data_IF_983687526324
#
_entry.id   IF_983687526324
#
_cell.length_a   1.000
_cell.length_b   1.000
_cell.length_c   1.000
_cell.angle_alpha   90.00
_cell.angle_beta   90.00
_cell.angle_gamma   90.00
#
_symmetry.space_group_name_H-M   'P 1'
#
loop_
_entity.id
_entity.type
_entity.pdbx_description
1 polymer ?
#
# COMPACT_ATOMS: atom_id res chain seq x y z
N UNK A 1 6.70 8.17 15.70
CA UNK A 1 5.51 7.91 14.89
C UNK A 1 4.30 8.02 15.04
N UNK A 2 3.06 8.84 14.59
CA UNK A 2 2.33 9.34 14.83
C UNK A 2 0.98 8.32 15.56
N UNK A 3 0.87 8.82 16.57
CA UNK A 3 -0.42 7.70 17.40
C UNK A 3 -1.72 7.44 16.50
N UNK A 4 -1.97 6.00 16.35
CA UNK A 4 -2.89 5.95 15.60
C UNK A 4 -4.14 5.61 16.68
N UNK A 5 -5.45 6.56 16.58
CA UNK A 5 -6.10 6.77 17.40
C UNK A 5 -8.02 6.18 16.60
N UNK A 6 -7.86 7.49 15.67
CA UNK A 6 -9.10 6.86 14.89
C UNK A 6 -8.29 7.42 13.63
N UNK A 7 -8.95 6.85 12.22
CA UNK A 7 -9.05 7.12 10.93
C UNK A 7 -10.30 7.43 10.11
N UNK A 8 -10.31 8.91 9.72
CA UNK A 8 -11.74 8.79 8.40
C UNK A 8 -10.98 9.60 7.47
N UNK A 9 -10.88 8.64 6.09
CA UNK A 9 -10.47 9.27 5.04
C UNK A 9 -10.88 8.26 3.73
N UNK A 10 -10.78 8.87 2.37
CA UNK A 10 -10.95 8.01 1.11
C UNK A 10 -10.48 6.54 1.18
N UNK A 11 -11.10 5.56 1.17
CA UNK A 11 -11.05 4.34 1.19
C UNK A 11 -10.65 3.80 -0.87
N UNK A 12 -9.20 3.32 -0.98
CA UNK A 12 -9.05 2.82 -2.12
C UNK A 12 -9.44 1.18 -2.53
N UNK A 13 -10.34 1.30 -3.52
CA UNK A 13 -10.26 0.02 -3.94
C UNK A 13 -9.31 -0.58 -4.93
N UNK A 14 -8.66 -1.72 -4.55
CA UNK A 14 -7.61 -2.13 -5.21
C UNK A 14 -7.66 -3.66 -5.26
N UNK A 15 -8.52 -3.94 -6.40
CA UNK A 15 -8.88 -5.39 -6.62
C UNK A 15 -8.32 -6.51 -7.42
N UNK A 16 -6.68 -6.82 -6.48
CA UNK A 16 -5.96 -7.46 -6.64
C UNK A 16 -5.43 -8.48 -5.49
N UNK A 17 -5.09 -9.57 -6.09
CA UNK A 17 -4.72 -10.59 -5.03
C UNK A 17 -3.07 -10.36 -5.02
N UNK A 18 -2.48 -11.42 -4.25
CA UNK A 18 -1.04 -11.41 -4.36
C UNK A 18 -0.43 -10.07 -4.51
N UNK A 19 -0.80 -9.39 -3.89
CA UNK A 19 -0.19 -7.49 -4.03
C UNK A 19 1.51 -7.99 -3.48
N UNK A 20 2.41 -8.45 -3.98
CA UNK A 20 3.75 -8.18 -3.21
C UNK A 20 4.69 -7.03 -2.76
N UNK A 21 5.88 -7.43 -2.17
CA UNK A 21 6.57 -6.47 -1.74
C UNK A 21 6.83 -5.71 -2.94
N UNK A 22 7.74 -6.20 -4.40
CA UNK A 22 7.88 -4.94 -5.70
C UNK A 22 7.04 -4.84 -6.27
N UNK A 23 5.44 -5.18 -6.38
CA UNK A 23 4.50 -4.51 -6.58
C UNK A 23 4.61 -3.36 -5.90
N UNK A 24 4.56 -3.18 -4.40
CA UNK A 24 4.16 -2.00 -3.39
C UNK A 24 5.30 -0.91 -4.22
N UNK A 25 6.36 -1.74 -3.67
CA UNK A 25 7.97 -0.55 -3.93
C UNK A 25 8.86 -1.74 -4.97
N UNK A 26 9.38 -1.43 -6.28
CA UNK A 26 10.09 -2.09 -7.08
C UNK A 26 11.75 -2.11 -6.55
N UNK A 27 12.57 -2.98 -6.74
CA UNK A 27 13.97 -3.57 -6.02
C UNK A 27 14.87 -2.04 -6.62
N UNK A 28 14.20 -1.24 -7.86
CA UNK A 28 15.41 0.16 -7.97
C UNK A 28 15.39 1.04 -7.69
N UNK A 29 14.08 0.98 -6.34
CA UNK A 29 14.23 2.31 -5.40
C UNK A 29 14.68 1.85 -4.30
N UNK A 30 15.36 0.62 -3.64
CA UNK A 30 15.74 0.30 -2.61
C UNK A 30 17.19 0.87 -1.77
N UNK A 31 17.50 1.42 -3.10
CA UNK A 31 18.89 1.98 -2.34
C UNK A 31 19.52 3.27 -1.28
N UNK A 32 17.92 4.08 -1.08
CA UNK A 32 17.89 4.50 -0.06
C UNK A 32 17.68 4.29 1.40
N UNK A 33 18.28 5.02 1.99
CA UNK A 33 17.88 4.68 3.71
C UNK A 33 16.79 5.56 3.97
N UNK A 34 16.50 6.62 3.47
CA UNK A 34 15.72 7.51 3.95
C UNK A 34 13.85 7.12 3.54
N UNK A 35 13.53 7.23 4.17
CA UNK A 35 11.65 6.88 4.67
C UNK A 35 10.71 7.60 3.71
N UNK A 36 11.23 8.87 3.66
CA UNK A 36 10.65 10.37 2.70
C UNK A 36 11.06 10.10 1.16
N UNK A 37 9.99 10.50 0.61
CA UNK A 37 10.18 10.22 -1.37
C UNK A 37 9.74 9.07 -1.79
N UNK A 38 9.45 8.25 -0.72
CA UNK A 38 9.27 6.75 -1.65
C UNK A 38 7.58 6.56 -2.17
N UNK A 39 6.65 7.92 -1.33
CA UNK A 39 5.25 7.81 -1.84
C UNK A 39 5.23 7.74 -3.53
N UNK A 40 6.28 8.91 -4.06
CA UNK A 40 6.48 9.32 -5.70
C UNK A 40 6.50 8.07 -6.18
N UNK A 41 6.97 6.52 -5.99
CA UNK A 41 7.04 5.69 -6.17
C UNK A 41 6.55 4.01 -5.83
N UNK A 42 5.48 4.52 -5.16
CA UNK A 42 4.81 3.44 -4.80
C UNK A 42 4.25 2.87 -5.62
N UNK A 43 3.55 1.75 -6.30
CA UNK A 43 3.13 0.82 -7.37
C UNK A 43 3.66 1.54 -8.00
N UNK A 44 5.06 1.92 -8.15
CA UNK A 44 5.56 2.76 -9.25
C UNK A 44 4.81 1.98 -11.06
N UNK A 45 5.49 0.80 -10.63
CA UNK A 45 4.77 -0.17 -12.31
C UNK A 45 3.29 -0.06 -13.00
N UNK A 46 2.80 0.00 -11.33
CA UNK A 46 0.99 0.10 -11.98
C UNK A 46 0.66 1.36 -11.92
N UNK A 47 1.78 2.92 -11.63
CA UNK A 47 0.83 3.77 -11.60
C UNK A 47 1.16 4.65 -12.84
N UNK A 48 2.54 4.26 -13.17
CA UNK A 48 3.34 5.10 -14.09
C UNK A 48 3.55 4.08 -15.66
N UNK A 49 3.83 4.64 -16.56
CA UNK A 49 4.12 4.65 -17.87
C UNK A 49 5.67 4.43 -18.29
N UNK A 50 6.39 4.22 -19.10
CA UNK A 50 7.84 3.92 -19.12
C UNK A 50 8.34 5.36 -19.47
N UNK A 51 7.49 5.97 -19.87
CA UNK A 51 7.32 8.12 -19.85
C UNK A 51 7.56 8.78 -19.05
N UNK A 52 7.38 8.41 -17.51
CA UNK A 52 6.73 8.51 -16.65
C UNK A 52 5.37 9.67 -16.17
N UNK A 53 4.92 9.21 -17.65
CA UNK A 53 3.04 9.60 -17.61
C UNK A 53 2.45 8.69 -16.78
N UNK A 54 1.37 9.06 -16.12
CA UNK A 54 0.25 8.42 -15.19
C UNK A 54 -0.41 7.84 -16.06
N UNK A 55 -0.62 6.28 -15.23
CA UNK A 55 -1.63 5.21 -16.17
C UNK A 55 -3.09 5.40 -15.43
N UNK A 56 -3.81 6.08 -16.30
CA UNK A 56 -5.50 7.04 -15.06
C UNK A 56 -5.83 5.58 -14.98
N UNK A 57 -6.34 4.67 -15.63
CA UNK A 57 -6.88 3.17 -14.99
C UNK A 57 -6.13 2.94 -13.60
N UNK A 58 -4.89 3.06 -13.00
CA UNK A 58 -5.29 2.50 -11.53
C UNK A 58 -5.61 3.22 -10.70
N UNK A 59 -6.05 2.61 -9.68
CA UNK A 59 -7.41 3.64 -8.92
C UNK A 59 -6.29 4.80 -7.88
N UNK A 60 -5.14 5.01 -7.46
CA UNK A 60 -4.46 5.48 -6.81
C UNK A 60 -4.03 6.64 -7.98
N UNK A 61 -4.33 7.12 -8.89
CA UNK A 61 -4.48 7.75 -9.94
C UNK A 61 -5.48 8.79 -10.49
N UNK A 62 -6.75 8.36 -10.13
CA UNK A 62 -7.82 8.54 -9.87
C UNK A 62 -8.77 9.18 -8.80
N UNK A 63 -9.40 10.46 -9.11
CA UNK A 63 -9.71 11.48 -7.81
C UNK A 63 -11.40 10.31 -7.67
N UNK A 64 -11.69 10.49 -6.36
CA UNK A 64 -10.90 10.71 -5.13
C UNK A 64 -10.41 10.22 -4.61
N UNK A 65 -9.28 8.88 -4.91
CA UNK A 65 -8.83 7.73 -4.53
C UNK A 65 -7.14 8.50 -4.48
N UNK A 66 -6.69 9.60 -5.08
CA UNK A 66 -5.42 9.92 -4.95
C UNK A 66 -5.20 10.29 -3.78
N UNK A 67 -6.30 11.20 -2.81
CA UNK A 67 -5.83 11.10 -1.02
C UNK A 67 -6.53 10.13 -0.96
N UNK A 68 -6.53 8.66 -1.34
CA UNK A 68 -6.76 7.33 0.15
C UNK A 68 -5.84 7.33 1.18
N UNK A 69 -6.30 7.18 1.87
CA UNK A 69 -5.70 6.91 3.30
C UNK A 69 -5.48 5.48 4.14
N UNK A 70 -6.92 4.77 3.15
CA UNK A 70 -7.16 3.55 3.25
C UNK A 70 -7.18 2.52 2.11
N UNK A 71 -6.78 1.57 2.04
CA UNK A 71 -6.38 0.65 0.93
C UNK A 71 -7.28 -0.33 1.32
N UNK A 72 -8.16 -0.85 0.54
CA UNK A 72 -8.75 -2.16 0.17
C UNK A 72 -8.28 -3.05 -0.57
N UNK A 73 -7.77 -4.27 -0.57
CA UNK A 73 -7.41 -4.83 -1.31
C UNK A 73 -7.16 -6.56 -1.08
N UNK A 74 -7.45 -7.33 -1.93
CA UNK A 74 -7.37 -8.84 -2.14
C UNK A 74 -6.82 -9.84 -1.11
N UNK A 75 -6.98 -10.82 -0.98
CA UNK A 75 -6.06 -11.82 -0.16
C UNK A 75 -4.25 -11.44 -0.69
N UNK A 76 -3.57 -12.50 0.52
CA UNK A 76 -1.98 -12.12 0.48
C UNK A 76 -1.74 -11.06 -0.06
N UNK A 77 -1.59 -10.07 0.66
CA UNK A 77 -0.94 -8.65 1.07
C UNK A 77 0.39 -8.39 1.04
N UNK A 78 0.95 -7.85 0.42
CA UNK A 78 2.65 -7.84 1.30
C UNK A 78 3.57 -8.91 1.10
N UNK A 79 2.88 -9.99 0.40
CA UNK A 79 3.61 -11.20 -0.19
C UNK A 79 4.59 -11.40 -0.42
N UNK A 80 5.68 -11.99 -0.68
CA UNK A 80 6.90 -12.11 -1.06
C UNK A 80 8.19 -11.71 -0.50
N UNK A 81 9.31 -11.23 -1.14
CA UNK A 81 10.17 -10.75 0.04
C UNK A 81 10.14 -9.74 1.01
N UNK A 82 10.89 -9.94 1.94
CA UNK A 82 11.02 -9.09 3.05
C UNK A 82 11.40 -7.92 2.60
N UNK A 83 10.63 -6.47 3.09
CA UNK A 83 11.12 -5.48 2.41
C UNK A 83 10.44 -4.53 3.64
N UNK A 84 11.10 -3.57 4.03
CA UNK A 84 10.80 -2.55 5.10
C UNK A 84 10.67 -1.13 4.49
N UNK A 85 10.88 -1.35 2.89
CA UNK A 85 10.30 0.12 2.34
C UNK A 85 9.18 -0.24 1.89
N UNK A 86 8.74 -1.34 1.74
CA UNK A 86 7.40 -1.76 1.50
C UNK A 86 6.10 -0.78 2.13
N UNK A 87 6.00 -0.40 3.50
CA UNK A 87 5.70 0.00 4.60
C UNK A 87 5.72 1.39 4.34
N UNK A 88 7.14 1.68 4.41
CA UNK A 88 7.41 3.09 4.41
C UNK A 88 6.89 3.69 3.41
N UNK A 89 6.87 3.42 1.88
CA UNK A 89 6.24 3.84 0.51
C UNK A 89 4.60 4.36 0.39
N UNK A 90 4.33 3.03 1.24
CA UNK A 90 2.43 2.55 1.94
C UNK A 90 2.08 4.38 2.34
N UNK A 91 2.99 4.71 3.73
CA UNK A 91 2.77 5.58 4.65
C UNK A 91 3.30 6.76 3.84
N UNK A 92 4.07 6.84 3.55
CA UNK A 92 5.12 8.45 2.96
C UNK A 92 4.27 9.09 1.62
N UNK A 93 3.17 7.79 1.08
CA UNK A 93 2.56 8.21 -0.05
C UNK A 93 0.87 8.94 0.61
N UNK A 94 1.06 8.36 1.92
CA UNK A 94 -0.46 8.77 2.58
C UNK A 94 -1.26 7.56 3.06
N UNK A 95 -1.24 6.21 2.51
CA UNK A 95 -1.79 5.02 3.05
C UNK A 95 -1.56 4.91 4.67
N UNK A 96 -2.46 4.85 5.57
CA UNK A 96 -2.79 4.64 7.33
C UNK A 96 -3.11 3.24 7.31
N UNK A 97 -4.42 3.08 6.58
CA UNK A 97 -4.77 1.80 6.93
C UNK A 97 -4.89 0.68 5.47
N UNK A 98 -4.28 -0.64 5.83
CA UNK A 98 -4.98 -1.66 4.83
C UNK A 98 -5.68 -2.69 5.40
N UNK A 99 -6.76 -3.02 4.53
CA UNK A 99 -8.10 -4.00 5.00
C UNK A 99 -7.71 -4.99 3.77
N UNK A 100 -7.66 -6.10 4.12
CA UNK A 100 -8.09 -7.78 3.15
C UNK A 100 -7.82 -8.66 4.01
N UNK A 101 -8.10 -10.26 2.95
CA UNK A 101 -8.68 -11.22 3.69
C UNK A 101 -7.40 -11.47 4.45
N UNK A 102 -5.69 -11.72 4.08
CA UNK A 102 -4.78 -11.86 4.97
C UNK A 102 -3.98 -11.19 4.15
N UNK A 103 -2.82 -11.30 5.12
CA UNK A 103 -1.26 -10.47 4.68
C UNK A 103 -0.13 -11.53 5.14
N UNK A 104 0.95 -11.58 4.37
CA UNK A 104 2.32 -12.19 4.70
C UNK A 104 2.88 -11.44 6.22
N UNK A 105 3.04 -12.42 6.93
CA UNK A 105 3.51 -12.25 8.37
C UNK A 105 4.65 -11.35 8.39
N UNK A 106 5.80 -11.10 7.92
CA UNK A 106 7.20 -9.92 8.08
C UNK A 106 6.36 -8.79 7.64
N UNK A 107 5.31 -8.79 6.38
CA UNK A 107 4.94 -7.31 5.85
C UNK A 107 3.55 -7.06 7.09
N UNK A 108 3.03 -7.99 7.62
CA UNK A 108 1.99 -7.88 8.96
C UNK A 108 2.90 -7.12 9.58
N UNK A 109 3.64 -7.72 10.43
CA UNK A 109 4.45 -7.10 11.63
C UNK A 109 5.30 -5.73 11.49
N UNK A 110 5.85 -5.32 10.02
CA UNK A 110 6.39 -4.06 9.91
C UNK A 110 5.39 -2.80 9.77
N UNK A 111 3.66 -2.87 9.39
CA UNK A 111 3.05 -2.57 9.41
C UNK A 111 2.80 -1.51 10.76
N UNK A 112 2.84 -2.13 11.76
CA UNK A 112 2.69 -1.90 13.43
C UNK A 112 4.15 -0.88 13.22
N UNK A 113 5.10 -1.51 13.06
CA UNK A 113 6.43 -1.06 13.47
C UNK A 113 6.49 0.83 12.70
N UNK A 114 5.54 0.88 11.73
CA UNK A 114 5.73 2.19 11.11
C UNK A 114 4.03 3.27 11.38
N UNK A 115 3.24 2.14 11.85
CA UNK A 115 2.14 2.93 12.24
C UNK A 115 1.05 3.06 11.05
N UNK A 116 1.23 1.77 10.73
CA UNK A 116 0.04 1.87 9.61
C UNK A 116 -0.70 0.46 10.08
N UNK A 117 -1.86 0.62 10.27
CA UNK A 117 -2.77 -0.25 10.19
C UNK A 117 -3.47 -1.59 9.72
N UNK A 118 -2.77 -2.72 9.73
CA UNK A 118 -3.13 -3.80 8.80
C UNK A 118 -4.56 -4.44 9.48
N UNK A 119 -5.88 -4.71 8.87
CA UNK A 119 -7.27 -5.22 9.27
C UNK A 119 -7.26 -6.84 8.17
N UNK A 120 -7.57 -7.54 9.12
CA UNK A 120 -8.03 -8.93 8.12
C UNK A 120 -9.27 -9.00 8.55
N UNK A 121 -10.04 -9.39 7.24
CA UNK A 121 -11.68 -9.29 6.82
C UNK A 121 -11.53 -10.78 6.39
N UNK A 122 -12.85 -11.00 6.91
CA UNK A 122 -13.42 -12.68 5.99
C UNK A 122 -14.01 -11.74 4.44
N UNK A 123 -14.01 -12.47 3.55
CA UNK A 123 -13.83 -12.81 2.41
C UNK A 123 -15.27 -11.90 2.01
N UNK A 124 -16.47 -12.43 2.43
CA UNK A 124 -17.78 -11.92 2.75
C UNK A 124 -17.91 -10.57 2.83
N UNK A 125 -17.05 -10.13 4.27
CA UNK A 125 -16.86 -8.89 5.07
C UNK A 125 -15.97 -7.87 3.53
N UNK A 126 -15.04 -8.18 3.14
CA UNK A 126 -14.45 -7.65 1.96
C UNK A 126 -15.54 -7.01 0.86
N UNK A 127 -16.29 -8.03 0.23
CA UNK A 127 -17.20 -8.02 -1.20
C UNK A 127 -18.51 -7.12 -0.85
N UNK A 128 -18.73 -6.92 0.84
CA UNK A 128 -20.02 -5.91 1.02
C UNK A 128 -19.87 -4.36 0.73
#
# INVERSE_FOLDING_TARGET
MEKFIQLSGVAAPLDMMNIDTDMIIPKLHLRTIKRTGLGKVVFDELRFNTDGSEKPEFILNQEPYRGAQILIAGDNFGCGSSREHAPWALLDYGIRCIISTSFADIFYNNCFKNGILPITVSQAELET
#
